data_IF_593839291226
#
_entry.id   IF_593839291226
#
_cell.length_a   1.000
_cell.length_b   1.000
_cell.length_c   1.000
_cell.angle_alpha   90.00
_cell.angle_beta   90.00
_cell.angle_gamma   90.00
#
_symmetry.space_group_name_H-M   'P 1'
#
loop_
_entity.id
_entity.type
_entity.pdbx_description
1 polymer ?
#
# COMPACT_ATOMS: atom_id res chain seq x y z
N UNK A 1 54.60 50.87 18.31
CA UNK A 1 53.53 50.26 17.43
C UNK A 1 52.92 48.90 18.02
N UNK A 2 53.25 48.53 19.43
CA UNK A 2 52.82 47.02 19.76
C UNK A 2 51.35 47.23 19.99
N UNK A 3 51.00 48.48 20.52
CA UNK A 3 49.50 49.13 20.91
C UNK A 3 48.43 49.11 20.16
N UNK A 4 48.57 49.34 18.60
CA UNK A 4 47.93 49.19 17.90
C UNK A 4 47.45 47.59 17.23
N UNK A 5 48.09 46.33 17.36
CA UNK A 5 47.41 45.34 16.99
C UNK A 5 46.91 44.61 18.43
N UNK A 6 46.99 45.03 19.48
CA UNK A 6 46.52 44.74 20.69
C UNK A 6 44.46 44.83 20.49
N UNK A 7 44.30 46.17 20.19
CA UNK A 7 42.93 46.19 19.93
C UNK A 7 42.23 45.66 18.77
N UNK A 8 42.81 45.23 18.18
CA UNK A 8 42.25 44.64 16.44
C UNK A 8 42.05 43.17 17.15
N UNK A 9 42.73 42.52 18.04
CA UNK A 9 42.42 41.28 18.30
C UNK A 9 41.41 40.92 19.20
N UNK A 10 41.18 42.06 20.15
CA UNK A 10 39.99 41.84 21.09
C UNK A 10 38.51 42.12 20.34
N UNK A 11 38.65 43.04 19.07
CA UNK A 11 37.26 43.47 18.49
C UNK A 11 37.01 41.62 17.68
N UNK A 12 38.10 41.00 17.24
CA UNK A 12 37.84 39.75 16.54
C UNK A 12 37.43 39.30 17.43
N UNK A 13 37.69 38.77 18.66
CA UNK A 13 37.32 37.82 19.34
C UNK A 13 35.81 38.30 19.89
N UNK A 14 35.82 39.15 20.06
CA UNK A 14 34.36 39.86 20.15
C UNK A 14 33.18 39.33 19.18
N UNK A 15 33.50 39.76 18.33
CA UNK A 15 32.68 39.24 17.23
C UNK A 15 32.71 37.78 16.70
N UNK A 16 33.62 36.95 17.31
CA UNK A 16 33.05 35.67 17.34
C UNK A 16 32.35 34.76 17.95
N UNK A 17 32.72 35.65 19.06
CA UNK A 17 31.36 35.45 20.09
C UNK A 17 30.33 35.42 20.39
N UNK A 18 29.99 36.75 19.52
CA UNK A 18 28.81 37.07 19.00
C UNK A 18 27.51 36.28 18.04
N UNK A 19 28.63 35.11 17.26
CA UNK A 19 27.94 34.29 16.84
C UNK A 19 27.20 33.15 17.44
N UNK A 20 27.68 32.60 18.26
CA UNK A 20 27.14 31.38 19.00
C UNK A 20 26.17 31.81 19.97
N UNK A 21 25.51 33.24 20.62
CA UNK A 21 24.31 33.12 21.39
C UNK A 21 23.03 33.08 21.32
N UNK A 22 22.56 32.94 20.04
CA UNK A 22 21.43 33.02 19.51
C UNK A 22 21.01 31.46 19.07
N UNK A 23 21.49 30.48 19.98
CA UNK A 23 20.55 29.31 19.14
C UNK A 23 19.27 29.81 20.24
N UNK A 24 18.40 30.50 19.64
CA UNK A 24 17.22 30.88 20.06
C UNK A 24 16.43 29.63 19.83
N UNK A 25 15.67 28.62 20.63
CA UNK A 25 14.89 27.35 20.68
C UNK A 25 13.76 27.80 19.86
N UNK A 26 13.66 27.50 18.68
CA UNK A 26 12.94 27.85 17.73
C UNK A 26 11.62 26.72 17.84
N UNK A 27 10.07 27.30 18.50
CA UNK A 27 9.16 26.10 19.06
C UNK A 27 8.61 25.86 17.22
N UNK A 28 8.56 24.10 17.58
CA UNK A 28 8.31 23.36 16.14
C UNK A 28 6.76 23.79 15.87
N UNK A 29 6.48 24.77 17.11
CA UNK A 29 5.12 24.90 16.42
C UNK A 29 4.23 25.98 15.67
N UNK A 30 5.88 26.79 16.01
CA UNK A 30 5.76 27.94 15.03
C UNK A 30 6.40 27.56 14.01
N UNK A 31 7.48 27.25 13.89
CA UNK A 31 7.34 26.88 12.41
C UNK A 31 6.62 25.97 11.78
N UNK A 32 6.10 24.91 12.51
CA UNK A 32 5.06 24.66 11.29
C UNK A 32 3.61 25.40 11.29
N UNK A 33 3.57 26.92 11.85
CA UNK A 33 2.04 27.24 11.39
C UNK A 33 2.81 28.42 10.64
N UNK A 34 4.06 28.51 10.46
CA UNK A 34 4.81 29.27 9.54
C UNK A 34 4.70 28.50 8.12
N UNK A 35 4.57 27.36 8.01
CA UNK A 35 4.78 26.32 6.97
C UNK A 35 5.98 25.91 6.54
N UNK A 36 7.09 26.16 7.19
CA UNK A 36 8.58 25.44 7.50
C UNK A 36 8.28 24.40 8.25
N UNK A 37 7.75 23.56 7.39
CA UNK A 37 7.13 21.72 7.49
C UNK A 37 8.18 20.55 8.54
N UNK A 38 9.15 21.18 7.34
CA UNK A 38 10.69 20.40 7.31
C UNK A 38 11.07 20.36 8.29
N UNK A 39 11.50 21.31 8.66
CA UNK A 39 12.23 22.27 10.33
C UNK A 39 11.56 21.69 11.23
N UNK A 40 10.25 21.91 11.29
CA UNK A 40 9.38 21.53 12.52
C UNK A 40 9.50 19.85 12.07
N UNK A 41 9.50 19.02 11.48
CA UNK A 41 9.32 17.47 11.30
C UNK A 41 10.80 17.52 11.99
N UNK A 42 12.24 17.97 11.61
CA UNK A 42 13.50 17.83 12.34
C UNK A 42 13.27 18.06 13.91
N UNK A 43 13.08 18.96 14.45
CA UNK A 43 12.84 19.95 15.78
C UNK A 43 11.62 18.27 16.34
N UNK A 44 10.81 18.13 16.00
CA UNK A 44 10.23 16.82 16.56
C UNK A 44 10.95 15.40 16.43
N UNK A 45 11.43 15.16 15.79
CA UNK A 45 12.59 14.40 15.72
C UNK A 45 13.12 14.18 16.56
N UNK A 46 14.01 15.14 17.00
CA UNK A 46 14.82 15.59 18.25
C UNK A 46 14.79 15.77 19.49
N UNK A 47 13.18 15.88 19.53
CA UNK A 47 12.80 15.46 20.80
C UNK A 47 12.17 14.18 21.06
N UNK A 48 11.67 13.42 19.91
CA UNK A 48 11.92 11.76 19.79
C UNK A 48 12.67 11.07 20.21
N UNK A 49 14.20 11.67 20.03
CA UNK A 49 15.17 10.67 20.43
C UNK A 49 16.05 11.41 22.09
N UNK A 50 15.38 12.17 22.39
CA UNK A 50 15.74 12.51 24.24
C UNK A 50 15.38 11.86 24.79
N UNK A 51 15.42 10.14 25.09
CA UNK A 51 15.06 9.34 25.94
C UNK A 51 13.52 9.63 26.48
N UNK A 52 12.79 10.30 26.35
CA UNK A 52 11.35 10.21 26.94
C UNK A 52 10.48 8.66 26.94
N UNK A 53 9.45 9.12 27.66
CA UNK A 53 8.62 7.73 27.80
C UNK A 53 8.16 7.53 25.96
N UNK A 54 7.32 6.56 26.29
CA UNK A 54 6.94 6.14 24.97
C UNK A 54 5.61 7.16 24.60
N UNK A 55 5.00 7.76 25.77
CA UNK A 55 3.77 8.43 25.37
C UNK A 55 4.51 10.09 24.51
N UNK A 56 5.36 10.53 25.11
CA UNK A 56 6.05 11.79 24.67
C UNK A 56 6.92 11.54 23.48
N UNK A 57 7.51 9.98 22.97
CA UNK A 57 7.86 9.83 21.81
C UNK A 57 6.91 9.42 20.67
N UNK A 58 5.80 9.22 21.11
CA UNK A 58 4.84 8.96 20.17
C UNK A 58 4.01 10.03 19.65
N UNK A 59 4.09 10.59 20.79
CA UNK A 59 3.51 12.64 20.18
C UNK A 59 4.07 13.03 19.32
N UNK A 60 5.67 13.13 19.95
CA UNK A 60 6.61 13.71 19.03
C UNK A 60 7.16 13.18 17.31
N UNK A 61 7.07 11.91 17.11
CA UNK A 61 6.78 10.98 16.31
C UNK A 61 5.19 11.59 15.14
N UNK A 62 4.00 11.45 15.92
CA UNK A 62 2.66 11.96 15.48
C UNK A 62 3.11 13.34 14.74
N UNK A 63 3.77 14.47 15.55
CA UNK A 63 3.72 15.65 15.08
C UNK A 63 4.76 15.78 13.80
N UNK A 64 5.91 14.95 13.86
CA UNK A 64 6.95 14.61 12.87
C UNK A 64 6.47 14.35 11.66
N UNK A 65 5.33 13.08 11.64
CA UNK A 65 4.57 12.87 10.43
C UNK A 65 3.59 13.85 10.17
N UNK A 66 2.65 14.57 11.11
CA UNK A 66 1.84 15.39 10.30
C UNK A 66 2.91 16.60 9.32
N UNK A 67 3.58 17.17 10.28
CA UNK A 67 4.15 17.92 9.65
C UNK A 67 4.76 17.58 7.69
N UNK A 68 5.84 16.30 7.63
CA UNK A 68 6.43 15.71 6.64
C UNK A 68 4.19 15.68 5.31
N UNK A 69 3.43 15.01 6.10
CA UNK A 69 1.82 15.29 5.31
C UNK A 69 1.81 16.46 4.65
N UNK A 70 1.81 17.35 5.99
CA UNK A 70 1.78 18.87 5.12
C UNK A 70 2.23 19.57 3.78
N UNK A 71 3.50 19.02 4.23
CA UNK A 71 5.12 19.53 3.29
C UNK A 71 4.33 18.34 1.79
N UNK A 72 4.25 17.17 2.03
CA UNK A 72 3.55 16.83 0.54
C UNK A 72 2.41 17.66 0.23
N UNK A 73 1.40 17.83 0.76
CA UNK A 73 0.29 18.53 0.63
C UNK A 73 0.70 19.89 -0.05
N UNK A 74 2.08 20.79 0.10
CA UNK A 74 2.21 21.86 -0.51
C UNK A 74 3.11 21.85 -1.52
N UNK A 75 4.18 20.63 -1.29
CA UNK A 75 4.97 20.80 -2.08
C UNK A 75 4.94 19.51 -3.54
N UNK A 76 4.34 19.13 -2.76
CA UNK A 76 3.74 17.31 -3.35
C UNK A 76 4.80 16.63 -4.16
N UNK A 77 5.98 16.16 -2.81
CA UNK A 77 6.75 15.56 -2.68
C UNK A 77 6.16 14.27 -2.19
N UNK A 78 6.26 13.11 -3.15
CA UNK A 78 6.22 12.23 -2.32
C UNK A 78 6.69 11.25 -1.32
N UNK A 79 8.21 11.64 -1.50
CA UNK A 79 9.10 11.14 -0.59
C UNK A 79 8.73 11.97 1.13
N UNK A 80 8.14 13.20 1.23
CA UNK A 80 7.51 13.36 2.39
C UNK A 80 6.31 13.02 2.59
N UNK A 81 5.62 12.33 2.23
CA UNK A 81 4.28 11.06 1.96
C UNK A 81 4.85 9.81 2.50
N UNK A 82 5.83 9.17 1.59
CA UNK A 82 6.26 8.36 2.55
C UNK A 82 6.79 8.67 4.00
N UNK A 83 7.42 9.06 4.33
CA UNK A 83 8.14 9.51 5.56
C UNK A 83 7.45 9.74 6.44
N UNK A 84 6.11 10.47 5.73
CA UNK A 84 5.19 10.78 6.91
C UNK A 84 4.35 9.27 7.32
N UNK A 85 3.89 8.40 6.49
CA UNK A 85 3.56 7.01 6.64
C UNK A 85 4.54 5.99 7.97
N UNK A 86 6.15 5.78 7.22
CA UNK A 86 6.86 5.23 7.82
C UNK A 86 6.45 5.90 9.74
N UNK A 87 6.52 7.04 10.19
CA UNK A 87 6.34 7.79 11.14
C UNK A 87 5.04 7.40 11.87
N UNK A 88 3.96 7.73 11.39
CA UNK A 88 3.02 6.91 11.52
C UNK A 88 2.52 5.66 11.93
N UNK A 89 3.65 4.61 11.53
CA UNK A 89 3.75 3.35 11.96
C UNK A 89 4.53 3.46 13.08
N UNK A 90 5.50 4.29 13.61
CA UNK A 90 6.62 4.11 14.65
C UNK A 90 5.55 4.63 15.67
N UNK A 91 4.44 5.60 15.38
CA UNK A 91 3.53 6.24 16.73
C UNK A 91 2.65 4.99 16.97
N UNK A 92 2.50 4.23 16.06
CA UNK A 92 1.28 3.09 15.95
C UNK A 92 1.95 1.73 17.10
N UNK A 93 3.11 1.39 16.69
CA UNK A 93 4.03 0.83 17.44
C UNK A 93 4.06 1.43 18.73
N UNK A 94 4.17 2.36 19.09
CA UNK A 94 4.56 2.85 20.56
C UNK A 94 3.07 3.43 21.62
N UNK A 95 2.28 3.37 20.71
CA UNK A 95 0.85 3.82 21.21
C UNK A 95 0.10 3.07 20.26
N UNK A 96 -0.80 1.55 20.29
CA UNK A 96 -1.16 0.95 19.24
C UNK A 96 -2.51 1.66 19.05
N UNK A 97 -3.55 2.50 20.40
CA UNK A 97 -4.96 3.06 20.49
C UNK A 97 -4.65 3.95 20.04
N UNK A 98 -3.58 4.87 19.26
CA UNK A 98 -3.51 6.05 18.82
C UNK A 98 -4.50 6.29 17.41
N UNK A 99 -5.92 6.56 17.70
CA UNK A 99 -6.97 6.59 16.91
C UNK A 99 -6.65 7.56 15.73
N UNK A 100 -5.73 8.92 16.13
CA UNK A 100 -5.68 9.92 15.07
C UNK A 100 -4.38 9.26 14.18
N UNK A 101 -3.42 8.97 14.27
CA UNK A 101 -2.46 8.28 13.61
C UNK A 101 -2.47 7.28 12.68
N UNK A 102 -3.66 6.26 13.53
CA UNK A 102 -3.87 4.94 12.58
C UNK A 102 -5.42 5.77 10.88
N UNK A 103 -5.91 6.95 11.52
CA UNK A 103 -6.72 7.37 10.76
C UNK A 103 -5.93 8.34 9.45
N UNK A 104 -4.91 8.94 10.03
CA UNK A 104 -3.95 9.54 9.19
C UNK A 104 -3.15 8.95 8.28
N UNK A 105 -2.58 7.82 8.91
CA UNK A 105 -1.66 6.95 8.09
C UNK A 105 -2.86 5.95 6.84
N UNK A 106 -4.17 5.91 6.81
CA UNK A 106 -5.26 5.56 5.99
C UNK A 106 -5.39 7.12 5.49
N UNK A 107 -5.18 7.95 5.52
CA UNK A 107 -5.37 9.33 4.35
C UNK A 107 -4.62 9.22 3.60
N UNK A 108 -2.93 8.97 4.42
CA UNK A 108 -1.56 9.06 3.68
C UNK A 108 -1.36 7.76 2.56
N UNK A 109 -1.96 6.56 2.91
CA UNK A 109 -1.92 5.57 1.98
C UNK A 109 -2.67 5.83 0.58
N UNK A 110 -3.92 6.16 1.01
CA UNK A 110 -4.94 6.93 -0.10
C UNK A 110 -4.77 7.61 -1.04
N UNK A 111 -3.92 8.83 -0.64
CA UNK A 111 -3.30 10.07 -1.54
C UNK A 111 -2.05 9.22 -2.05
N UNK A 112 -1.01 8.15 -1.67
CA UNK A 112 0.05 7.58 -2.22
C UNK A 112 -0.41 6.86 -3.70
N UNK A 113 -1.46 5.98 -3.30
CA UNK A 113 -1.94 5.29 -4.13
C UNK A 113 -2.72 6.32 -5.41
N UNK A 114 -3.06 7.36 -5.11
CA UNK A 114 -3.98 8.47 -6.06
C UNK A 114 -2.86 8.96 -6.59
N UNK A 115 -1.31 9.31 -6.05
CA UNK A 115 -0.51 9.74 -6.71
C UNK A 115 0.34 9.05 -8.00
N UNK A 116 0.14 7.34 -7.83
CA UNK A 116 0.13 6.22 -8.46
C UNK A 116 -0.14 5.88 -9.60
N UNK A 117 -1.69 6.54 -9.37
CA UNK A 117 -2.70 6.37 -10.79
C UNK A 117 -2.78 7.51 -11.79
N UNK A 118 -2.15 8.70 -10.67
CA UNK A 118 -1.81 9.91 -11.68
C UNK A 118 -0.42 9.97 -12.85
N UNK A 119 0.67 9.49 -12.22
CA UNK A 119 2.01 8.82 -12.75
C UNK A 119 1.43 8.42 -14.09
N UNK A 120 0.96 6.71 -13.99
CA UNK A 120 0.35 6.03 -14.98
C UNK A 120 0.03 6.14 -15.95
N UNK A 121 -0.77 7.39 -16.52
CA UNK A 121 -0.64 7.69 -17.56
C UNK A 121 -2.41 7.46 -18.23
N UNK A 122 -2.94 6.79 -17.87
CA UNK A 122 -4.20 5.90 -17.97
C UNK A 122 -5.59 7.20 -17.90
N UNK A 123 -6.43 8.31 -18.47
CA UNK A 123 -7.56 8.96 -17.97
C UNK A 123 -9.15 8.04 -18.29
N UNK A 124 -9.32 7.00 -17.32
CA UNK A 124 -10.48 6.76 -17.36
C UNK A 124 -10.84 6.43 -16.31
N UNK A 125 -12.26 7.03 -15.92
CA UNK A 125 -12.90 6.68 -14.48
C UNK A 125 -12.79 7.54 -13.10
N UNK A 126 -12.70 8.74 -13.38
CA UNK A 126 -13.96 9.42 -12.55
C UNK A 126 -15.65 8.27 -12.97
N UNK A 127 -15.88 7.88 -11.67
CA UNK A 127 -17.20 8.07 -11.53
C UNK A 127 -17.83 8.64 -10.37
N UNK A 128 -18.88 9.86 -10.47
CA UNK A 128 -19.42 10.08 -9.27
C UNK A 128 -19.98 9.21 -8.42
N UNK A 129 -19.95 9.07 -7.11
CA UNK A 129 -20.78 8.31 -6.32
C UNK A 129 -21.55 9.53 -5.19
N UNK A 130 -22.97 10.08 -6.30
CA UNK A 130 -24.25 10.66 -5.38
C UNK A 130 -25.45 10.74 -6.76
N UNK A 131 -26.34 10.03 -6.00
CA UNK A 131 -27.62 10.27 -6.39
C UNK A 131 -28.07 9.01 -7.79
N UNK A 132 -29.00 8.21 -6.91
CA UNK A 132 -30.35 7.67 -7.45
C UNK A 132 -30.28 6.73 -6.74
N UNK A 133 -31.28 6.36 -5.71
CA UNK A 133 -31.96 5.15 -5.54
C UNK A 133 -33.37 5.82 -6.15
N UNK A 134 -34.53 4.99 -6.06
CA UNK A 134 -35.83 4.93 -6.46
C UNK A 134 -36.12 4.89 -8.26
N UNK A 135 -36.07 4.02 -8.77
CA UNK A 135 -37.61 3.46 -9.28
C UNK A 135 -37.54 1.65 -9.99
N UNK A 136 -37.88 0.87 -8.79
CA UNK A 136 -38.28 -0.31 -9.48
C UNK A 136 -39.58 -0.23 -9.17
N UNK A 137 -40.58 -0.15 -10.69
CA UNK A 137 -41.68 -1.56 -10.89
C UNK A 137 -42.37 -1.37 -11.80
N UNK A 138 -42.57 -2.24 -13.08
CA UNK A 138 -43.80 -2.89 -13.70
C UNK A 138 -43.18 -2.06 -14.81
N UNK A 139 -43.15 -3.79 -15.82
CA UNK A 139 -44.18 -4.21 -16.74
C UNK A 139 -43.94 -5.44 -17.16
N UNK A 140 -44.33 -6.59 -16.68
CA UNK A 140 -44.35 -8.19 -17.64
C UNK A 140 -46.28 -8.46 -17.54
N UNK A 141 -45.84 -7.98 -18.96
CA UNK A 141 -47.16 -9.54 -19.73
C UNK A 141 -47.56 -9.37 -21.36
N UNK A 142 -47.61 -10.21 -21.68
CA UNK A 142 -47.45 -10.91 -22.95
C UNK A 142 -46.97 -10.55 -24.42
N UNK A 143 -46.91 -11.38 -24.87
CA UNK A 143 -47.39 -12.81 -25.98
C UNK A 143 -46.75 -13.42 -26.98
N UNK A 144 -47.28 -14.81 -26.75
CA UNK A 144 -46.88 -15.90 -27.99
C UNK A 144 -46.81 -15.47 -29.18
N UNK A 145 -45.88 -16.15 -29.92
CA UNK A 145 -46.12 -16.95 -31.38
C UNK A 145 -44.57 -17.79 -31.59
N UNK A 146 -45.24 -18.63 -32.04
CA UNK A 146 -44.13 -19.31 -32.80
C UNK A 146 -44.03 -19.66 -33.72
N UNK A 147 -42.11 -19.97 -34.47
CA UNK A 147 -41.96 -19.98 -35.69
C UNK A 147 -40.36 -20.11 -35.62
N UNK A 148 -40.11 -21.32 -36.00
CA UNK A 148 -38.66 -21.94 -36.67
C UNK A 148 -37.76 -20.59 -36.85
N UNK A 149 -36.59 -20.62 -36.57
CA UNK A 149 -34.82 -20.23 -36.64
C UNK A 149 -34.28 -20.72 -36.10
N UNK A 150 -33.27 -21.33 -36.62
CA UNK A 150 -31.54 -21.59 -35.94
C UNK A 150 -30.91 -20.54 -35.66
N UNK A 151 -30.58 -19.81 -34.97
CA UNK A 151 -29.92 -18.54 -35.14
C UNK A 151 -29.42 -18.06 -33.77
N UNK A 152 -30.14 -18.49 -32.59
CA UNK A 152 -30.10 -17.55 -31.41
C UNK A 152 -29.17 -18.75 -30.11
N UNK A 153 -28.09 -18.99 -30.50
CA UNK A 153 -27.56 -19.81 -29.93
C UNK A 153 -26.15 -18.92 -29.16
N UNK A 154 -25.35 -17.68 -30.08
CA UNK A 154 -24.33 -16.91 -29.73
C UNK A 154 -24.86 -15.39 -29.21
N UNK A 155 -25.34 -15.19 -28.45
CA UNK A 155 -25.98 -14.62 -27.57
C UNK A 155 -25.98 -14.69 -25.82
N UNK A 156 -25.80 -16.21 -25.05
CA UNK A 156 -25.82 -16.23 -24.10
C UNK A 156 -24.31 -16.71 -23.34
N UNK A 157 -23.14 -16.49 -24.17
CA UNK A 157 -21.43 -16.26 -23.69
C UNK A 157 -21.24 -15.12 -23.75
N UNK A 158 -21.69 -13.80 -23.96
CA UNK A 158 -20.85 -12.54 -23.26
C UNK A 158 -21.25 -11.84 -22.49
N UNK A 159 -22.27 -12.08 -21.61
CA UNK A 159 -23.01 -11.87 -20.31
C UNK A 159 -22.15 -12.78 -18.87
N UNK A 160 -21.20 -13.54 -19.00
CA UNK A 160 -20.64 -13.81 -18.44
C UNK A 160 -19.23 -13.99 -18.14
N UNK A 161 -18.84 -13.10 -18.68
CA UNK A 161 -16.92 -13.03 -18.43
C UNK A 161 -16.84 -12.11 -17.43
N UNK A 162 -17.51 -10.61 -17.45
CA UNK A 162 -17.05 -9.18 -16.62
C UNK A 162 -17.75 -9.61 -14.99
N UNK A 163 -18.52 -10.63 -14.57
CA UNK A 163 -18.90 -11.42 -13.30
C UNK A 163 -16.95 -11.57 -12.82
N UNK A 164 -16.59 -11.60 -13.23
CA UNK A 164 -15.20 -12.75 -12.96
C UNK A 164 -14.02 -12.12 -12.55
N UNK A 165 -14.16 -10.99 -13.44
CA UNK A 165 -12.75 -9.92 -13.14
C UNK A 165 -13.24 -8.68 -12.00
N UNK A 166 -14.19 -8.40 -11.50
CA UNK A 166 -14.42 -7.66 -10.43
C UNK A 166 -14.09 -8.72 -9.31
N UNK A 167 -14.43 -9.99 -9.76
CA UNK A 167 -14.43 -11.59 -7.95
C UNK A 167 -12.68 -11.58 -8.24
N UNK A 168 -11.98 -11.53 -9.10
CA UNK A 168 -10.62 -11.70 -9.13
C UNK A 168 -10.03 -10.61 -8.73
N UNK A 169 -10.40 -9.25 -8.66
CA UNK A 169 -9.75 -8.13 -8.27
C UNK A 169 -10.00 -8.41 -6.85
N UNK A 170 -11.04 -8.38 -6.57
CA UNK A 170 -11.20 -8.14 -5.24
C UNK A 170 -10.23 -9.43 -4.06
N UNK A 171 -10.57 -10.66 -4.65
CA UNK A 171 -10.13 -11.98 -4.05
C UNK A 171 -8.19 -11.56 -4.02
N UNK A 172 -7.44 -10.76 -5.26
CA UNK A 172 -6.10 -10.30 -5.27
C UNK A 172 -5.91 -8.90 -4.28
N UNK A 173 -6.25 -8.09 -4.10
CA UNK A 173 -6.57 -7.27 -2.87
C UNK A 173 -6.63 -7.59 -1.23
N UNK A 174 -7.50 -8.51 -1.09
CA UNK A 174 -7.70 -9.30 0.00
C UNK A 174 -6.45 -10.05 0.27
N UNK A 175 -5.71 -11.02 -0.74
CA UNK A 175 -4.62 -11.86 -0.55
C UNK A 175 -3.22 -10.86 -0.67
N UNK A 176 -3.29 -9.46 -0.88
CA UNK A 176 -2.49 -8.21 -0.50
C UNK A 176 -2.65 -7.98 0.73
N UNK A 177 -3.57 -7.46 1.45
CA UNK A 177 -3.57 -7.48 2.91
C UNK A 177 -2.90 -8.24 3.72
N UNK A 178 -3.50 -9.86 3.46
CA UNK A 178 -3.06 -10.95 4.25
C UNK A 178 -1.82 -10.60 3.94
N UNK A 179 -0.90 -10.58 3.54
CA UNK A 179 0.41 -10.68 2.71
C UNK A 179 1.17 -9.73 3.99
N UNK A 180 0.33 -8.51 3.51
CA UNK A 180 0.99 -7.26 4.53
C UNK A 180 0.92 -7.44 5.74
N UNK A 181 0.02 -8.08 6.67
CA UNK A 181 -0.13 -8.37 7.84
C UNK A 181 0.88 -9.59 8.23
N UNK A 182 0.58 -10.25 7.34
CA UNK A 182 2.03 -11.42 7.65
C UNK A 182 3.28 -10.93 7.74
N UNK A 183 3.97 -9.80 6.86
CA UNK A 183 5.53 -8.92 7.45
C UNK A 183 4.83 -8.99 8.04
N UNK A 184 4.24 -7.38 8.77
CA UNK A 184 4.05 -7.03 10.53
C UNK A 184 4.44 -8.16 11.05
N UNK A 185 4.22 -9.37 11.41
CA UNK A 185 4.36 -10.09 12.14
C UNK A 185 5.61 -10.81 12.31
N UNK A 186 6.52 -11.03 11.30
CA UNK A 186 7.81 -11.73 10.77
C UNK A 186 8.79 -11.19 11.46
N UNK A 187 9.51 -11.96 12.15
CA UNK A 187 10.45 -12.12 13.99
C UNK A 187 11.23 -11.76 13.26
N UNK A 188 12.13 -12.24 11.56
CA UNK A 188 13.38 -12.52 11.23
C UNK A 188 13.53 -12.01 9.65
N UNK A 189 14.77 -11.12 9.38
CA UNK A 189 15.04 -10.28 8.58
C UNK A 189 15.16 -11.16 7.18
N UNK A 190 15.34 -12.50 7.17
CA UNK A 190 15.62 -13.19 6.21
C UNK A 190 13.97 -13.57 5.22
N UNK A 191 13.08 -14.07 6.09
CA UNK A 191 11.90 -14.23 6.32
C UNK A 191 10.72 -12.72 5.98
N UNK A 192 11.30 -11.94 6.66
CA UNK A 192 10.80 -10.53 6.16
C UNK A 192 11.09 -10.02 4.44
N UNK A 193 12.03 -10.14 3.74
CA UNK A 193 12.45 -10.08 2.07
C UNK A 193 11.89 -11.51 1.52
N UNK A 194 11.66 -12.23 1.84
CA UNK A 194 10.71 -13.15 1.21
C UNK A 194 9.21 -12.83 0.98
N UNK A 195 8.54 -12.45 2.39
CA UNK A 195 7.30 -11.59 2.20
C UNK A 195 7.01 -10.53 1.76
N UNK A 196 7.84 -9.50 1.85
CA UNK A 196 8.33 -8.17 0.93
C UNK A 196 8.18 -8.70 -0.39
N UNK A 197 9.32 -9.27 -0.74
CA UNK A 197 9.44 -9.94 -2.29
C UNK A 197 7.99 -10.29 -2.94
N UNK A 198 7.25 -11.22 -2.38
CA UNK A 198 5.61 -11.84 -2.22
C UNK A 198 5.08 -10.37 -2.58
N UNK A 199 5.13 -9.83 -1.76
CA UNK A 199 3.62 -8.88 -1.98
C UNK A 199 4.51 -8.04 -3.32
N UNK A 200 5.53 -7.64 -3.08
CA UNK A 200 6.08 -7.20 -4.87
C UNK A 200 5.13 -7.42 -5.80
N UNK A 201 5.89 -8.97 -5.95
CA UNK A 201 4.58 -9.67 -6.74
C UNK A 201 3.65 -9.78 -6.89
N UNK A 202 2.86 -9.63 -6.02
CA UNK A 202 1.20 -9.82 -5.70
C UNK A 202 0.53 -8.13 -6.31
N UNK A 203 1.58 -7.08 -5.99
CA UNK A 203 1.13 -5.82 -6.34
C UNK A 203 1.80 -5.86 -8.18
N UNK A 204 2.78 -6.51 -8.83
CA UNK A 204 2.86 -6.60 -10.22
C UNK A 204 1.72 -6.65 -10.86
N UNK A 205 1.26 -7.66 -10.23
CA UNK A 205 -0.10 -8.89 -11.13
C UNK A 205 -1.34 -8.15 -11.03
N UNK A 206 -1.56 -7.30 -9.76
CA UNK A 206 -2.17 -6.48 -10.01
C UNK A 206 -2.43 -5.79 -11.13
N UNK A 207 -1.49 -5.10 -11.02
CA UNK A 207 -0.81 -3.73 -12.22
C UNK A 207 -1.17 -4.20 -13.31
N UNK A 208 -0.28 -5.39 -13.38
CA UNK A 208 -0.47 -5.95 -15.13
C UNK A 208 -1.84 -6.50 -15.46
N UNK A 209 -2.80 -7.17 -14.64
CA UNK A 209 -4.10 -7.24 -14.64
C UNK A 209 -4.93 -6.00 -14.93
N UNK A 210 -4.61 -4.76 -14.21
CA UNK A 210 -5.22 -3.75 -14.69
C UNK A 210 -5.28 -3.00 -16.20
N UNK A 211 -3.77 -3.72 -16.89
CA UNK A 211 -3.23 -3.28 -17.96
C UNK A 211 -4.09 -4.34 -18.87
N UNK A 212 -4.43 -4.93 -18.40
CA UNK A 212 -4.88 -6.42 -19.66
C UNK A 212 -3.91 -7.33 -20.18
N UNK A 213 -2.55 -7.38 -19.50
CA UNK A 213 -1.67 -8.18 -19.19
C UNK A 213 -1.69 -9.59 -18.77
N UNK A 214 -2.79 -10.40 -19.10
CA UNK A 214 -3.31 -11.34 -18.55
C UNK A 214 -2.05 -12.23 -18.05
N UNK A 215 -1.63 -12.60 -19.08
CA UNK A 215 -0.48 -13.85 -19.29
C UNK A 215 0.76 -13.19 -18.43
N UNK A 216 0.93 -11.74 -18.19
CA UNK A 216 2.32 -11.53 -17.34
C UNK A 216 1.51 -11.58 -15.70
N UNK A 217 0.39 -11.13 -16.11
CA UNK A 217 -0.29 -11.19 -14.36
C UNK A 217 -0.49 -12.40 -13.80
N UNK A 218 -0.38 -13.29 -14.65
CA UNK A 218 -0.56 -14.58 -14.12
C UNK A 218 0.64 -14.77 -13.85
N UNK A 219 1.80 -14.72 -14.26
CA UNK A 219 3.41 -15.25 -14.05
C UNK A 219 3.73 -14.71 -12.49
N UNK A 220 3.19 -13.11 -12.30
CA UNK A 220 3.56 -12.65 -11.57
C UNK A 220 3.12 -13.14 -10.01
N UNK A 221 1.87 -13.42 -9.97
CA UNK A 221 0.95 -14.32 -8.97
C UNK A 221 1.74 -15.51 -8.88
N UNK A 222 1.98 -16.75 -9.34
CA UNK A 222 2.69 -17.42 -9.45
C UNK A 222 4.18 -17.25 -8.92
N UNK A 223 4.68 -16.80 -9.36
CA UNK A 223 6.16 -16.14 -8.61
C UNK A 223 5.63 -15.45 -6.76
N UNK A 224 4.39 -14.77 -6.49
CA UNK A 224 3.83 -14.62 -5.89
C UNK A 224 4.00 -16.00 -4.96
N UNK A 225 3.00 -16.58 -5.21
CA UNK A 225 2.73 -17.65 -4.65
C UNK A 225 3.62 -19.13 -4.45
N UNK A 226 5.00 -19.04 -5.17
CA UNK A 226 5.92 -19.63 -4.56
C UNK A 226 6.98 -19.18 -4.17
N UNK A 227 6.87 -17.84 -3.93
CA UNK A 227 7.97 -17.24 -2.31
C UNK A 227 6.69 -17.20 -0.97
N UNK A 228 5.81 -17.07 -1.14
CA UNK A 228 5.14 -17.89 -0.47
C UNK A 228 5.22 -19.28 0.33
N UNK A 229 5.07 -20.09 -0.30
CA UNK A 229 5.79 -21.56 -0.38
C UNK A 229 7.18 -21.73 0.32
N UNK A 230 8.41 -21.12 0.09
CA UNK A 230 9.26 -21.14 0.12
C UNK A 230 9.72 -20.42 1.68
N UNK A 231 8.49 -18.91 2.00
CA UNK A 231 8.43 -18.50 3.14
C UNK A 231 7.95 -19.62 4.24
N UNK A 232 7.11 -19.97 3.91
CA UNK A 232 6.36 -21.92 4.95
C UNK A 232 7.50 -22.77 5.02
N UNK A 233 8.11 -23.04 4.27
CA UNK A 233 9.33 -24.17 4.36
C UNK A 233 10.28 -23.55 5.31
N UNK A 234 10.73 -22.54 4.78
CA UNK A 234 12.10 -21.73 5.66
C UNK A 234 11.19 -21.70 7.38
N UNK A 235 10.45 -21.19 7.77
CA UNK A 235 9.31 -21.26 8.67
C UNK A 235 9.57 -22.90 8.97
N UNK A 236 9.45 -23.81 8.97
CA UNK A 236 9.03 -25.26 9.48
C UNK A 236 10.73 -25.63 9.47
N UNK A 237 11.79 -25.60 8.66
CA UNK A 237 12.93 -25.53 9.07
C UNK A 237 13.66 -25.41 10.41
N UNK A 238 13.44 -24.19 10.94
CA UNK A 238 13.43 -23.64 12.30
C UNK A 238 12.94 -24.42 13.00
N UNK A 239 11.68 -25.22 13.26
CA UNK A 239 11.23 -25.76 14.39
C UNK A 239 11.65 -27.04 15.15
N UNK A 240 12.05 -27.42 15.50
CA UNK A 240 12.73 -28.54 15.87
C UNK A 240 12.09 -29.99 16.83
N UNK A 241 10.92 -29.41 16.82
CA UNK A 241 9.48 -29.69 17.66
C UNK A 241 8.60 -29.22 17.46
N UNK A 242 7.44 -30.20 17.61
CA UNK A 242 5.62 -29.79 17.35
C UNK A 242 5.42 -28.97 16.08
N UNK A 243 4.66 -30.08 15.28
CA UNK A 243 3.43 -29.44 14.30
C UNK A 243 2.72 -28.49 14.66
N UNK A 244 2.99 -27.68 14.26
CA UNK A 244 1.89 -26.23 14.75
C UNK A 244 1.46 -26.28 13.46
N UNK A 245 0.03 -26.50 12.98
CA UNK A 245 -1.05 -26.31 11.76
C UNK A 245 -0.13 -25.18 10.91
N UNK A 246 0.21 -25.09 9.44
CA UNK A 246 -0.04 -23.78 8.70
C UNK A 246 -0.61 -22.59 9.39
N UNK A 247 0.33 -21.60 9.52
CA UNK A 247 0.06 -20.15 9.44
C UNK A 247 -1.71 -20.04 8.37
N UNK A 248 -2.65 -20.08 9.13
CA UNK A 248 -4.15 -19.91 8.54
C UNK A 248 -4.41 -19.09 7.38
N UNK A 249 -3.49 -18.07 7.32
CA UNK A 249 -3.52 -16.30 6.46
C UNK A 249 -2.72 -17.66 5.30
N UNK A 250 -1.65 -18.52 5.40
CA UNK A 250 -0.40 -18.38 4.14
C UNK A 250 -1.59 -19.56 3.32
N UNK A 251 -1.97 -20.84 4.56
CA UNK A 251 -2.82 -21.64 3.32
C UNK A 251 -3.84 -21.23 3.05
N UNK A 252 -4.97 -20.08 3.20
CA UNK A 252 -5.62 -19.62 2.73
C UNK A 252 -4.98 -18.96 1.46
N UNK A 253 -3.95 -18.54 1.42
CA UNK A 253 -3.36 -17.56 -0.20
C UNK A 253 -3.42 -18.44 -1.27
N UNK A 254 -2.96 -19.72 -0.37
CA UNK A 254 -2.09 -20.94 -1.62
C UNK A 254 -3.64 -22.09 -1.55
N UNK A 255 -4.57 -22.11 -1.13
CA UNK A 255 -5.78 -22.72 -1.56
C UNK A 255 -6.71 -21.92 -2.43
N UNK A 256 -6.66 -20.30 -2.17
CA UNK A 256 -7.33 -19.46 -3.53
C UNK A 256 -6.73 -19.55 -4.85
N UNK A 257 -5.29 -19.96 -5.07
CA UNK A 257 -4.75 -19.70 -6.01
C UNK A 257 -4.80 -21.63 -6.48
N UNK A 258 -4.75 -22.17 -6.34
CA UNK A 258 -4.88 -23.33 -6.26
C UNK A 258 -6.71 -23.66 -7.05
N UNK A 259 -7.66 -23.09 -6.33
CA UNK A 259 -8.73 -23.14 -6.42
C UNK A 259 -8.81 -22.27 -8.19
N UNK A 260 -8.02 -21.57 -8.41
CA UNK A 260 -8.48 -20.73 -9.54
C UNK A 260 -7.39 -21.08 -10.48
N UNK A 261 -6.37 -21.98 -10.46
CA UNK A 261 -5.73 -23.42 -11.66
C UNK A 261 -6.88 -23.76 -12.00
N UNK A 262 -7.61 -24.51 -11.01
CA UNK A 262 -9.02 -26.02 -11.40
C UNK A 262 -9.64 -25.31 -12.05
N UNK A 263 -10.43 -24.01 -12.18
CA UNK A 263 -11.07 -22.97 -13.15
C UNK A 263 -10.45 -22.53 -14.34
N UNK A 264 -9.38 -22.26 -14.36
CA UNK A 264 -8.64 -22.31 -15.62
C UNK A 264 -8.77 -23.64 -16.37
N UNK A 265 -8.02 -24.64 -16.21
CA UNK A 265 -8.07 -25.84 -16.49
C UNK A 265 -9.37 -26.31 -16.93
N UNK A 266 -10.31 -25.84 -15.75
CA UNK A 266 -11.92 -26.17 -16.92
C UNK A 266 -12.31 -25.09 -17.64
N UNK A 267 -11.82 -24.16 -18.16
CA UNK A 267 -12.10 -23.46 -19.13
C UNK A 267 -11.43 -23.61 -20.30
N UNK A 268 -10.26 -24.34 -20.34
CA UNK A 268 -9.94 -24.82 -21.61
C UNK A 268 -10.96 -25.08 -22.22
N UNK A 269 -11.60 -24.81 -23.64
CA UNK A 269 -12.65 -25.74 -24.54
C UNK A 269 -12.15 -26.93 -24.49
N UNK A 270 -12.46 -28.16 -24.26
CA UNK A 270 -12.40 -29.45 -24.78
C UNK A 270 -11.89 -29.32 -26.41
N UNK A 271 -10.76 -29.69 -26.69
CA UNK A 271 -9.80 -29.22 -27.80
C UNK A 271 -11.22 -30.33 -28.70
N UNK A 272 -11.60 -29.72 -29.93
CA UNK A 272 -12.22 -29.88 -30.86
C UNK A 272 -11.49 -30.92 -31.66
N UNK A 273 -11.78 -32.36 -31.31
CA UNK A 273 -10.89 -33.06 -32.06
C UNK A 273 -12.15 -32.63 -33.13
N UNK A 274 -11.74 -32.55 -34.45
CA UNK A 274 -11.91 -32.50 -35.68
C UNK A 274 -11.87 -33.83 -36.20
N UNK A 275 -12.82 -34.80 -35.78
CA UNK A 275 -12.22 -35.96 -36.68
C UNK A 275 -12.54 -35.73 -37.92
N UNK A 276 -11.42 -35.52 -38.81
CA UNK A 276 -11.59 -35.50 -40.18
C UNK A 276 -11.84 -37.17 -41.07
N UNK A 277 -13.51 -36.88 -40.50
CA UNK A 277 -14.27 -37.91 -41.98
C UNK A 277 -13.95 -37.53 -43.61
N UNK A 278 -12.48 -38.11 -43.85
CA UNK A 278 -12.53 -38.62 -45.82
C UNK A 278 -12.77 -39.50 -45.88
#
# INVERSE_FOLDING_TARGET
MLYKYFKFTIIFLLMVLSVNLWAETQDPYALYADGEYVEAAKFFLNGAADNGNNEKRSHSYYNAARSYQENYKQEQNSESLQTAMDLYYRVLNLDPDNSLAAHNLELAKKEMMKNKQQQSGDPQQQSDQSEQKQDQEKNRKNKDSSGDNLSDRQEDLSNRDDQSAEEHQRKQKQLNQETSELMKNAENSAQEKQLEEALKKQEDALSKMEQNQGEEAKQAQKEAADLLKQYEASKNENKTDESEPLDDAVQKILNAEQSRKEQEEKKQPDSYNVERNW
#
